data_IF_612322047160
#
_entry.id   IF_612322047160
#
_cell.length_a   1.000
_cell.length_b   1.000
_cell.length_c   1.000
_cell.angle_alpha   90.00
_cell.angle_beta   90.00
_cell.angle_gamma   90.00
#
_symmetry.space_group_name_H-M   'P 1'
#
loop_
_entity.id
_entity.type
_entity.pdbx_description
1 polymer ?
#
# COMPACT_ATOMS: atom_id res chain seq x y z
N UNK A 1 16.53 11.16 -11.62
CA UNK A 1 15.04 11.00 -11.40
C UNK A 1 15.01 9.03 -10.83
N UNK A 2 14.25 9.06 -9.96
CA UNK A 2 14.14 7.28 -8.80
C UNK A 2 12.90 7.58 -8.51
N UNK A 3 12.29 6.35 -9.45
CA UNK A 3 10.64 5.99 -8.83
C UNK A 3 11.23 4.45 -8.18
N UNK A 4 10.29 4.16 -7.41
CA UNK A 4 10.64 2.90 -6.33
C UNK A 4 8.86 2.80 -6.15
N UNK A 5 8.94 1.34 -6.02
CA UNK A 5 7.47 0.88 -5.72
C UNK A 5 7.54 0.21 -4.75
N UNK A 6 6.51 0.23 -4.06
CA UNK A 6 6.06 -0.46 -2.29
C UNK A 6 4.72 -1.23 -3.03
N UNK A 7 4.79 -2.84 -3.21
CA UNK A 7 4.41 -3.72 -3.50
C UNK A 7 3.84 -4.42 -1.88
N UNK A 8 2.77 -4.32 -1.62
CA UNK A 8 2.29 -4.56 -0.30
C UNK A 8 0.91 -5.95 -0.54
N UNK A 9 1.26 -6.96 0.12
CA UNK A 9 -0.22 -7.51 -0.01
C UNK A 9 -1.04 -7.87 1.18
N UNK A 10 -2.28 -8.07 1.22
CA UNK A 10 -3.25 -7.42 2.85
C UNK A 10 -4.09 -8.58 3.17
N UNK A 11 -4.14 -9.19 4.06
CA UNK A 11 -5.43 -10.04 4.25
C UNK A 11 -6.35 -9.91 5.06
N UNK A 12 -7.31 -10.24 4.47
CA UNK A 12 -8.99 -9.20 5.62
C UNK A 12 -9.66 -9.97 5.65
N UNK A 13 -9.59 -10.69 6.81
CA UNK A 13 -10.39 -11.96 7.36
C UNK A 13 -11.57 -11.28 7.69
N UNK A 14 -12.05 -10.61 8.05
CA UNK A 14 -13.22 -10.24 8.45
C UNK A 14 -13.90 -9.51 7.28
N UNK A 15 -13.49 -9.35 5.88
CA UNK A 15 -14.13 -8.60 4.72
C UNK A 15 -15.03 -9.90 4.26
N UNK A 16 -16.86 -9.67 4.24
CA UNK A 16 -17.20 -10.67 3.75
C UNK A 16 -18.43 -10.25 2.42
N UNK A 17 -17.51 -9.44 1.88
CA UNK A 17 -17.90 -8.76 0.33
C UNK A 17 -16.77 -7.76 -0.35
N UNK A 18 -16.87 -7.57 -1.45
CA UNK A 18 -15.99 -6.78 -2.25
C UNK A 18 -16.56 -5.35 -1.20
N UNK A 19 -17.50 -4.62 -1.09
CA UNK A 19 -17.51 -3.73 -0.46
C UNK A 19 -17.47 -3.73 1.06
N UNK A 20 -17.08 -4.58 1.79
CA UNK A 20 -16.11 -4.41 2.89
C UNK A 20 -15.02 -4.11 2.75
N UNK A 21 -14.16 -4.72 1.86
CA UNK A 21 -12.71 -4.49 1.41
C UNK A 21 -12.65 -3.57 0.95
N UNK A 22 -13.50 -2.86 0.20
CA UNK A 22 -13.39 -1.05 -0.24
C UNK A 22 -13.14 -0.45 0.86
N UNK A 23 -14.13 -0.49 2.07
CA UNK A 23 -13.87 0.31 2.92
C UNK A 23 -12.68 -0.06 3.24
N UNK A 24 -12.06 -0.79 4.13
CA UNK A 24 -10.81 -1.17 4.30
C UNK A 24 -9.76 -0.34 3.81
N UNK A 25 -9.60 -0.63 2.47
CA UNK A 25 -8.86 0.06 1.65
C UNK A 25 -8.78 1.57 1.14
N UNK A 26 -10.19 2.11 1.42
CA UNK A 26 -10.61 3.65 1.67
C UNK A 26 -10.18 3.96 2.74
N UNK A 27 -9.94 3.67 3.81
CA UNK A 27 -9.51 4.01 4.60
C UNK A 27 -8.20 4.33 4.75
N UNK A 28 -6.73 3.43 4.07
CA UNK A 28 -6.01 3.13 4.10
C UNK A 28 -5.09 4.11 3.14
N UNK A 29 -6.32 3.86 2.02
CA UNK A 29 -5.95 5.02 0.70
C UNK A 29 -6.14 6.45 1.29
N UNK A 30 -7.30 6.94 2.31
CA UNK A 30 -7.34 8.33 2.68
C UNK A 30 -5.70 8.79 3.53
N UNK A 31 -5.41 7.85 4.42
CA UNK A 31 -4.29 7.91 5.21
C UNK A 31 -2.79 8.07 4.76
N UNK A 32 -2.84 7.81 3.34
CA UNK A 32 -1.98 7.69 2.88
C UNK A 32 -1.67 8.99 1.59
N UNK A 33 -3.02 10.05 1.74
CA UNK A 33 -2.91 11.10 0.98
C UNK A 33 -1.76 12.17 1.30
N UNK A 34 -1.73 11.95 2.78
CA UNK A 34 -0.40 12.81 3.40
C UNK A 34 0.88 12.57 3.19
N UNK A 35 1.11 11.34 2.17
CA UNK A 35 2.30 11.11 1.33
C UNK A 35 2.65 11.62 -0.32
N UNK A 36 3.52 11.53 -0.76
CA UNK A 36 3.39 12.04 -2.02
C UNK A 36 3.94 10.85 -2.82
N UNK A 37 2.88 10.41 -2.92
CA UNK A 37 2.59 8.96 -3.53
C UNK A 37 0.98 8.25 -4.20
N UNK A 38 1.42 7.52 -5.16
CA UNK A 38 0.24 7.37 -6.00
C UNK A 38 0.07 5.63 -5.48
N UNK A 39 -1.31 5.39 -5.17
CA UNK A 39 -1.35 4.21 -4.67
C UNK A 39 -2.56 3.31 -5.89
N UNK A 40 -3.03 2.15 -5.96
CA UNK A 40 -3.75 1.47 -6.48
C UNK A 40 -3.77 0.20 -5.97
N UNK A 41 -4.85 -0.41 -6.42
CA UNK A 41 -4.75 -1.93 -5.83
C UNK A 41 -4.96 -2.42 -7.26
N UNK A 42 -3.66 -3.65 -7.33
CA UNK A 42 -3.38 -4.29 -8.78
C UNK A 42 -3.17 -5.62 -8.47
N UNK A 43 -3.63 -6.08 -7.51
CA UNK A 43 -3.79 -7.54 -7.40
C UNK A 43 -5.71 -7.97 -7.09
N UNK A 44 -5.65 -9.33 -6.79
CA UNK A 44 -7.05 -9.81 -5.99
C UNK A 44 -8.02 -8.84 -6.15
N UNK A 45 -8.62 -8.04 -7.55
CA UNK A 45 -9.77 -7.20 -7.16
C UNK A 45 -10.90 -7.82 -6.87
N UNK A 46 -11.40 -8.83 -7.84
CA UNK A 46 -12.38 -9.58 -7.41
C UNK A 46 -12.24 -10.58 -5.70
N UNK A 47 -11.33 -10.51 -5.44
CA UNK A 47 -11.38 -11.79 -4.11
C UNK A 47 -11.26 -10.54 -2.67
N UNK A 48 -12.66 -11.50 -1.84
CA UNK A 48 -12.97 -10.41 -0.54
C UNK A 48 -12.25 -9.90 0.52
N UNK A 49 -11.05 -11.17 0.77
CA UNK A 49 -10.11 -11.51 1.83
C UNK A 49 -9.24 -10.87 1.51
N UNK A 50 -8.21 -10.80 0.30
CA UNK A 50 -7.41 -10.28 -0.31
C UNK A 50 -7.13 -9.10 -0.82
N UNK A 51 -6.07 -8.19 -0.77
CA UNK A 51 -5.80 -7.12 -1.85
C UNK A 51 -4.01 -6.96 -2.15
N UNK A 52 -3.91 -6.52 -3.32
CA UNK A 52 -2.63 -6.13 -3.49
C UNK A 52 -2.66 -5.06 -3.87
N UNK A 53 -2.01 -4.46 -3.02
CA UNK A 53 -1.35 -2.59 -3.58
C UNK A 53 -0.52 -2.21 -4.43
N UNK A 54 -0.35 -1.66 -5.15
CA UNK A 54 1.23 -0.85 -5.75
C UNK A 54 0.86 0.54 -5.03
N UNK A 55 2.35 1.22 -4.38
CA UNK A 55 2.32 2.37 -4.19
C UNK A 55 3.60 2.78 -4.59
N UNK A 56 3.34 3.85 -5.70
CA UNK A 56 4.88 4.35 -6.28
C UNK A 56 5.35 5.64 -6.05
N UNK A 57 6.62 5.82 -5.46
CA UNK A 57 6.80 7.40 -4.81
C UNK A 57 7.88 7.66 -6.10
N UNK A 58 8.54 9.12 -6.20
CA UNK A 58 9.40 9.32 -7.64
C UNK A 58 10.04 10.46 -6.21
N UNK A 59 11.29 10.37 -6.47
CA UNK A 59 12.02 11.81 -6.12
C UNK A 59 12.94 11.75 -6.80
N UNK A 60 14.31 12.68 -6.16
CA UNK A 60 15.61 12.62 -6.63
C UNK A 60 17.35 12.00 -6.33
N UNK A 61 16.74 11.29 -4.92
CA UNK A 61 17.91 10.04 -4.53
C UNK A 61 17.04 9.12 -4.19
N UNK A 62 17.69 8.24 -3.99
CA UNK A 62 17.07 6.52 -3.50
C UNK A 62 16.62 6.75 -2.45
N UNK A 63 17.52 7.23 -1.11
CA UNK A 63 16.91 7.68 0.28
C UNK A 63 16.07 8.17 0.38
N UNK A 64 15.66 9.14 -0.16
CA UNK A 64 14.00 9.75 -0.01
C UNK A 64 13.02 8.66 -0.57
N UNK A 65 13.09 7.80 -1.56
CA UNK A 65 12.19 6.95 -1.87
C UNK A 65 12.16 6.24 -0.53
N UNK A 66 13.13 5.83 -0.46
CA UNK A 66 13.01 4.58 0.55
C UNK A 66 12.61 5.00 1.67
N UNK A 67 12.82 6.19 2.30
CA UNK A 67 12.43 6.58 3.89
C UNK A 67 10.38 6.78 3.54
N UNK A 68 10.33 7.34 1.93
CA UNK A 68 8.68 7.74 2.04
C UNK A 68 8.35 5.91 1.99
N UNK A 69 8.63 5.10 0.89
CA UNK A 69 8.14 4.10 1.02
C UNK A 69 7.77 3.43 2.13
N UNK A 70 8.98 3.33 3.54
CA UNK A 70 9.08 3.08 4.85
C UNK A 70 7.51 3.13 5.38
N UNK A 71 7.46 4.97 5.67
CA UNK A 71 6.88 5.82 6.14
C UNK A 71 5.50 5.30 5.48
N UNK A 72 5.29 4.63 4.72
CA UNK A 72 3.83 4.46 3.75
C UNK A 72 3.80 2.89 4.54
N UNK A 73 4.71 2.31 4.43
CA UNK A 73 4.36 0.78 5.22
C UNK A 73 3.59 0.83 6.46
N UNK A 74 4.72 1.71 7.06
CA UNK A 74 4.51 1.85 8.83
C UNK A 74 3.08 2.57 8.92
N UNK A 75 2.43 3.44 8.06
CA UNK A 75 1.36 4.06 8.36
C UNK A 75 0.42 2.84 8.06
N UNK A 76 0.55 2.13 6.97
CA UNK A 76 -0.64 1.14 6.93
C UNK A 76 -0.56 0.12 8.18
N UNK A 77 0.57 -0.51 8.52
CA UNK A 77 0.60 -1.14 9.74
C UNK A 77 -0.42 -0.58 10.83
N UNK A 78 -0.20 0.76 11.05
CA UNK A 78 -1.08 1.63 12.16
C UNK A 78 -2.07 2.15 12.09
N UNK A 79 -2.83 1.93 10.64
CA UNK A 79 -4.08 1.90 10.54
C UNK A 79 -4.81 0.65 10.43
N UNK A 80 -4.45 -0.90 9.82
CA UNK A 80 -4.60 -1.77 9.87
C UNK A 80 -3.63 -2.37 10.30
N UNK A 81 -3.80 -2.66 11.86
CA UNK A 81 -2.65 -3.33 12.66
C UNK A 81 -2.99 -5.05 12.05
N UNK A 82 -1.75 -5.59 11.88
CA UNK A 82 -2.09 -7.27 11.59
C UNK A 82 -2.42 -7.74 9.61
N UNK A 83 -3.13 -6.35 9.42
CA UNK A 83 -3.35 -7.14 8.01
C UNK A 83 -2.38 -7.34 6.87
N UNK A 84 -1.13 -6.35 6.72
CA UNK A 84 -0.07 -6.62 6.08
C UNK A 84 0.87 -8.24 6.12
N UNK A 85 0.68 -8.67 5.00
CA UNK A 85 1.61 -10.19 5.23
C UNK A 85 2.52 -10.19 4.66
N UNK A 86 2.68 -8.86 3.26
CA UNK A 86 3.77 -8.58 2.87
C UNK A 86 4.26 -7.41 1.88
N UNK A 87 5.34 -7.52 2.02
CA UNK A 87 5.70 -5.90 1.72
C UNK A 87 7.22 -6.21 1.24
N UNK A 88 7.18 -5.12 -0.29
CA UNK A 88 8.64 -5.32 -1.06
C UNK A 88 8.52 -4.33 -1.83
N UNK A 89 10.28 -3.67 -1.73
CA UNK A 89 9.99 -2.45 -2.52
C UNK A 89 11.37 -2.64 -3.67
N UNK A 90 11.27 -2.21 -4.53
CA UNK A 90 11.76 -2.58 -5.83
C UNK A 90 11.99 -1.04 -6.27
N UNK A 91 13.28 -0.57 -7.29
CA UNK A 91 13.53 0.39 -7.44
C UNK A 91 12.99 0.13 -9.44
N UNK A 92 12.60 1.22 -9.95
CA UNK A 92 12.14 0.89 -11.37
C UNK A 92 13.03 1.99 -12.64
N UNK A 93 13.52 2.88 -11.71
CA UNK A 93 14.60 3.49 -12.00
C UNK A 93 16.16 4.09 -11.31
#
# INVERSE_FOLDING_TARGET
MIVGLLSVELHIPHAQSLKDKRMVLRSIKDRLKKFNVSVAEVEHQQVWQRAGLGIVAISTTTEHVERELAAVADEIERVEPGLMTRSEVEFLT
#
